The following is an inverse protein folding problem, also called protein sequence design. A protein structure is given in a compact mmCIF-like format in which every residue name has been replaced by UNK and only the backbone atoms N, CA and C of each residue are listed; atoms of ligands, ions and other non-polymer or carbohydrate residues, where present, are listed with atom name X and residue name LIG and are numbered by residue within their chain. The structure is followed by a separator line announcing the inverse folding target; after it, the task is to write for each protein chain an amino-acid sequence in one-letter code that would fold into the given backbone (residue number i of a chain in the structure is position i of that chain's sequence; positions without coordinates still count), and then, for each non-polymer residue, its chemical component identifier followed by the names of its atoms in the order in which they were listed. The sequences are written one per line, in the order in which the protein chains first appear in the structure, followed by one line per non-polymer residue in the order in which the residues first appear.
data_IF_450678386931
#
_entry.id   IF_450678386931
#
_cell.length_a   1.000
_cell.length_b   1.000
_cell.length_c   1.000
_cell.angle_alpha   90.00
_cell.angle_beta   90.00
_cell.angle_gamma   90.00
#
_symmetry.space_group_name_H-M   'P 1'
#
loop_
_entity.id
_entity.type
_entity.pdbx_description
1 polymer ?
#
# COMPACT_ATOMS: atom_id res chain seq x y z
N UNK A 1 10.68 14.62 -13.03
CA UNK A 1 9.22 13.80 -13.52
C UNK A 1 9.01 13.06 -12.47
N UNK A 2 7.22 13.17 -12.19
CA UNK A 2 6.81 12.86 -11.33
C UNK A 2 6.05 11.30 -12.18
N UNK A 3 6.74 10.17 -11.19
CA UNK A 3 5.68 8.86 -12.10
C UNK A 3 4.48 8.66 -11.97
N UNK A 4 3.68 8.78 -13.08
CA UNK A 4 2.06 8.80 -12.98
C UNK A 4 1.58 7.54 -12.77
N UNK A 5 2.31 6.22 -12.20
CA UNK A 5 2.05 4.95 -11.81
C UNK A 5 2.87 4.72 -11.55
N UNK A 6 2.22 3.45 -10.28
CA UNK A 6 3.16 2.30 -10.02
C UNK A 6 3.99 1.57 -10.80
N UNK A 7 2.86 1.06 -11.80
CA UNK A 7 3.44 -0.03 -12.75
C UNK A 7 4.61 0.52 -13.74
N UNK A 8 4.26 1.96 -13.49
CA UNK A 8 5.56 2.43 -14.30
C UNK A 8 7.10 2.72 -13.45
N UNK A 9 6.57 2.99 -12.38
CA UNK A 9 7.71 2.72 -12.07
C UNK A 9 8.43 1.58 -11.36
N UNK A 10 7.30 0.42 -11.34
CA UNK A 10 8.06 -0.58 -10.85
C UNK A 10 8.88 -1.31 -12.15
N UNK A 11 8.42 -0.70 -13.46
CA UNK A 11 9.26 -1.67 -14.29
C UNK A 11 10.09 -0.51 -14.76
N UNK A 12 10.46 0.54 -14.43
CA UNK A 12 11.56 1.46 -14.18
C UNK A 12 12.68 0.66 -13.48
N UNK A 13 12.46 0.46 -12.16
CA UNK A 13 13.05 -0.07 -11.31
C UNK A 13 14.06 -1.27 -11.71
N UNK A 14 13.12 -2.08 -12.48
CA UNK A 14 13.74 -3.75 -12.57
C UNK A 14 14.23 -3.12 -14.25
N UNK A 15 14.10 -2.26 -15.14
CA UNK A 15 14.90 -1.65 -16.40
C UNK A 15 15.90 -1.78 -15.42
N UNK A 16 15.97 -0.61 -14.41
CA UNK A 16 17.25 0.09 -13.55
C UNK A 16 18.43 -1.05 -12.95
N UNK A 17 17.46 -2.02 -12.09
CA UNK A 17 18.22 -3.16 -11.67
C UNK A 17 19.17 -3.77 -12.43
N UNK A 18 18.11 -4.07 -13.52
CA UNK A 18 18.68 -5.08 -14.73
C UNK A 18 19.97 -4.46 -15.42
N UNK A 19 19.94 -3.03 -15.47
CA UNK A 19 21.07 -1.98 -16.20
C UNK A 19 22.15 -1.80 -14.81
N UNK A 20 22.22 -1.59 -13.73
CA UNK A 20 23.13 -1.93 -13.45
C UNK A 20 23.25 -2.69 -12.90
N UNK A 21 22.80 -4.32 -12.64
CA UNK A 21 23.33 -5.92 -12.95
C UNK A 21 24.27 -6.01 -13.91
N UNK A 22 23.52 -5.47 -15.05
CA UNK A 22 24.38 -5.59 -16.51
C UNK A 22 25.70 -5.03 -16.51
N UNK A 23 25.87 -3.92 -16.61
CA UNK A 23 26.96 -2.85 -16.46
C UNK A 23 27.89 -3.47 -14.90
N UNK A 24 27.49 -3.66 -13.75
CA UNK A 24 28.27 -4.24 -12.78
C UNK A 24 28.69 -5.95 -12.78
N UNK A 25 28.38 -6.50 -14.02
CA UNK A 25 28.69 -8.11 -14.32
C UNK A 25 30.09 -7.74 -15.32
N UNK A 26 29.65 -6.61 -16.08
CA UNK A 26 29.83 -6.49 -17.52
C UNK A 26 31.20 -5.97 -17.12
N UNK A 27 31.43 -5.16 -16.07
CA UNK A 27 32.95 -4.25 -15.08
C UNK A 27 33.05 -5.48 -14.32
N UNK A 28 32.81 -5.98 -13.77
CA UNK A 28 33.39 -7.40 -13.16
C UNK A 28 34.36 -8.05 -13.65
N UNK A 29 33.65 -8.41 -14.77
CA UNK A 29 34.30 -9.43 -15.93
C UNK A 29 35.66 -8.62 -16.54
N UNK A 30 35.36 -7.54 -17.07
CA UNK A 30 36.31 -6.52 -17.20
C UNK A 30 37.45 -6.51 -16.35
N UNK A 31 37.45 -6.05 -15.39
CA UNK A 31 38.51 -5.18 -14.52
C UNK A 31 38.97 -5.79 -13.65
N UNK A 32 38.60 -7.31 -13.09
CA UNK A 32 39.11 -8.25 -12.17
C UNK A 32 39.20 -7.81 -10.83
N UNK A 33 38.70 -6.84 -10.40
CA UNK A 33 38.28 -5.86 -9.38
C UNK A 33 37.36 -5.23 -9.21
N UNK A 34 36.29 -4.85 -8.68
CA UNK A 34 35.54 -3.51 -8.42
C UNK A 34 36.24 -2.46 -7.23
N UNK A 35 36.33 -1.46 -8.07
CA UNK A 35 37.36 -0.51 -7.48
C UNK A 35 36.19 -0.06 -6.05
N UNK A 36 36.88 0.02 -4.80
CA UNK A 36 36.48 1.08 -3.75
C UNK A 36 34.98 2.10 -4.07
N UNK A 37 35.68 2.41 -4.95
CA UNK A 37 34.95 4.21 -5.22
C UNK A 37 33.40 3.94 -6.15
N UNK A 38 34.01 2.86 -6.79
CA UNK A 38 32.50 1.95 -7.62
C UNK A 38 31.35 1.39 -6.91
N UNK A 39 31.82 1.14 -5.63
CA UNK A 39 30.75 0.38 -4.58
C UNK A 39 30.02 1.59 -3.86
N UNK A 40 31.26 2.53 -3.23
CA UNK A 40 30.32 3.96 -2.88
C UNK A 40 29.52 4.59 -3.52
N UNK A 41 29.72 4.60 -4.71
CA UNK A 41 28.96 5.26 -5.95
C UNK A 41 27.39 4.33 -6.15
N UNK A 42 27.59 3.37 -5.73
CA UNK A 42 26.47 2.39 -6.24
C UNK A 42 25.60 2.77 -4.60
N UNK A 43 26.28 2.16 -3.87
CA UNK A 43 25.70 2.61 -2.43
C UNK A 43 25.04 4.14 -2.19
N UNK A 44 25.41 5.23 -2.70
CA UNK A 44 25.20 6.32 -2.65
C UNK A 44 23.83 6.33 -3.41
N UNK A 45 23.35 5.79 -4.91
CA UNK A 45 22.33 5.82 -5.65
C UNK A 45 21.53 4.76 -5.10
N UNK A 46 21.77 3.57 -4.53
CA UNK A 46 20.61 3.00 -3.78
C UNK A 46 20.33 3.73 -2.78
N UNK A 47 20.47 4.23 -1.81
CA UNK A 47 20.69 5.19 -0.82
C UNK A 47 19.33 6.51 -1.37
N UNK A 48 20.04 7.37 -2.84
CA UNK A 48 18.85 8.07 -3.15
C UNK A 48 17.17 7.35 -3.51
N UNK A 49 17.66 6.44 -3.70
CA UNK A 49 16.19 5.55 -4.43
C UNK A 49 15.90 5.06 -3.43
N UNK A 50 15.66 4.49 -2.56
CA UNK A 50 15.36 4.26 -1.26
C UNK A 50 14.55 5.36 -0.71
N UNK A 51 15.32 6.98 -0.46
CA UNK A 51 15.18 8.21 0.17
C UNK A 51 13.53 8.45 -0.52
N UNK A 52 13.55 8.45 -1.78
CA UNK A 52 12.79 8.65 -3.25
C UNK A 52 11.36 8.18 -2.96
N UNK A 53 11.71 6.68 -3.03
CA UNK A 53 10.65 5.56 -2.54
C UNK A 53 10.06 5.84 -1.51
N UNK A 54 10.73 5.76 -0.53
CA UNK A 54 10.10 6.10 0.50
C UNK A 54 9.26 7.61 0.90
N UNK A 55 9.77 8.52 0.57
CA UNK A 55 9.19 9.78 -0.09
C UNK A 55 7.85 9.21 -0.84
N UNK A 56 7.92 8.96 -1.99
CA UNK A 56 6.65 8.74 -2.58
C UNK A 56 5.48 7.96 -1.74
N UNK A 57 5.85 6.79 -1.09
CA UNK A 57 4.83 6.24 -0.42
C UNK A 57 4.35 6.54 0.77
N UNK A 58 4.93 7.97 1.15
CA UNK A 58 4.12 8.60 2.62
C UNK A 58 3.47 9.66 1.49
N UNK A 59 4.03 10.26 0.42
CA UNK A 59 3.13 11.91 -0.04
C UNK A 59 2.03 11.53 -1.26
N UNK A 60 1.85 10.32 -1.39
CA UNK A 60 0.73 10.26 -3.09
C UNK A 60 0.20 9.03 -2.85
N UNK A 61 -1.28 9.46 -2.49
CA UNK A 61 -1.79 8.83 -2.95
C UNK A 61 -1.89 6.90 -3.11
N UNK A 62 -1.24 6.98 -4.51
CA UNK A 62 -0.99 5.37 -5.24
C UNK A 62 0.14 5.01 -3.86
N UNK A 63 0.91 5.81 -3.49
CA UNK A 63 2.56 5.26 -2.78
C UNK A 63 1.43 4.60 -1.00
N UNK A 64 0.55 5.40 -0.78
CA UNK A 64 -0.02 5.13 0.54
C UNK A 64 -1.00 4.04 0.33
N UNK A 65 -1.61 3.86 -0.68
CA UNK A 65 -2.60 2.63 -1.26
C UNK A 65 -1.80 1.37 -1.18
N UNK A 66 -0.38 1.41 -2.00
CA UNK A 66 0.55 0.24 -2.28
C UNK A 66 1.44 -0.29 -0.60
N UNK A 67 1.41 0.83 0.09
CA UNK A 67 2.02 0.66 1.36
C UNK A 67 0.77 -0.09 2.18
N UNK A 68 -0.41 0.23 2.20
CA UNK A 68 -1.43 -0.82 2.66
C UNK A 68 -2.17 -1.94 2.15
N UNK A 69 -1.80 -2.44 1.04
CA UNK A 69 -1.49 -3.63 0.09
C UNK A 69 -0.63 -4.39 0.46
N UNK A 70 0.84 -3.97 0.82
CA UNK A 70 1.94 -4.69 1.44
C UNK A 70 1.19 -5.28 2.84
N UNK A 71 1.04 -4.17 3.46
CA UNK A 71 0.69 -4.65 4.91
C UNK A 71 -0.65 -5.96 4.63
N UNK A 72 -1.63 -5.86 3.75
CA UNK A 72 -2.37 -6.80 4.03
C UNK A 72 -2.00 -8.27 3.91
N UNK A 73 -1.06 -7.70 2.33
CA UNK A 73 -0.45 -9.61 1.98
C UNK A 73 0.37 -10.11 3.16
N UNK A 74 1.01 -9.39 3.88
CA UNK A 74 1.79 -9.61 5.05
C UNK A 74 0.68 -10.11 6.44
N UNK A 75 0.08 -9.35 6.68
CA UNK A 75 -0.79 -9.64 7.77
C UNK A 75 -2.03 -10.55 7.47
N UNK A 76 -2.99 -10.00 6.65
CA UNK A 76 -4.13 -11.02 6.70
C UNK A 76 -4.33 -12.31 6.05
N UNK A 77 -4.86 -13.29 7.09
CA UNK A 77 -4.89 -14.54 6.41
C UNK A 77 -6.11 -14.31 5.18
N UNK A 78 -6.11 -15.65 4.38
CA UNK A 78 -7.19 -15.52 3.28
C UNK A 78 -8.08 -15.97 4.13
N UNK A 79 -9.10 -16.67 5.17
CA UNK A 79 -10.12 -16.70 5.57
C UNK A 79 -10.42 -14.99 6.42
N UNK A 80 -9.46 -14.35 6.65
CA UNK A 80 -10.06 -12.70 7.39
C UNK A 80 -10.23 -11.55 5.94
N UNK A 81 -9.30 -12.50 4.97
CA UNK A 81 -9.72 -11.53 3.36
C UNK A 81 -11.05 -11.95 3.19
N UNK A 82 -11.59 -13.32 2.79
CA UNK A 82 -12.75 -14.01 2.30
C UNK A 82 -13.52 -13.15 3.23
N UNK A 83 -13.84 -12.90 4.39
CA UNK A 83 -14.73 -12.29 5.37
C UNK A 83 -14.99 -11.19 5.11
N UNK A 84 -14.06 -10.22 5.14
CA UNK A 84 -13.84 -8.70 4.94
C UNK A 84 -14.27 -8.90 3.35
N UNK A 85 -13.78 -9.65 2.23
CA UNK A 85 -14.92 -8.88 1.05
C UNK A 85 -16.59 -9.59 1.26
N UNK A 86 -16.71 -10.52 1.62
CA UNK A 86 -18.34 -10.70 1.85
C UNK A 86 -18.92 -9.21 3.08
N UNK A 87 -18.45 -8.90 3.78
CA UNK A 87 -18.75 -7.61 4.33
C UNK A 87 -18.76 -6.09 3.72
N UNK A 88 -17.64 -6.23 3.21
CA UNK A 88 -17.95 -5.03 1.87
C UNK A 88 -18.91 -5.43 0.45
N UNK A 89 -19.07 -6.49 0.52
CA UNK A 89 -19.77 -6.68 -0.65
C UNK A 89 -21.79 -6.48 0.14
N UNK A 90 -21.82 -6.72 1.25
CA UNK A 90 -23.20 -6.56 2.30
C UNK A 90 -23.75 -5.05 2.79
N UNK A 91 -22.17 -4.60 2.86
CA UNK A 91 -22.21 -2.96 3.50
C UNK A 91 -22.36 -1.86 2.62
N UNK A 92 -21.37 -2.09 1.15
CA UNK A 92 -21.42 -1.01 0.08
C UNK A 92 -21.63 -1.57 -1.25
N UNK A 93 -22.21 -2.81 -1.12
CA UNK A 93 -21.92 -3.88 -2.91
C UNK A 93 -20.43 -3.29 -3.18
N UNK A 94 -19.42 -3.38 -2.33
CA UNK A 94 -17.59 -3.70 -2.98
C UNK A 94 -17.69 -1.88 -3.50
N UNK A 95 -18.45 -0.91 -3.24
CA UNK A 95 -18.23 0.84 -3.39
C UNK A 95 -17.41 1.07 -2.34
N UNK A 96 -15.90 1.63 -2.83
CA UNK A 96 -15.12 2.58 -1.84
C UNK A 96 -15.58 3.78 -1.47
N UNK A 97 -16.44 4.51 -2.22
CA UNK A 97 -16.84 5.70 -2.33
C UNK A 97 -18.49 5.68 -1.38
N UNK A 98 -19.02 4.71 -1.33
CA UNK A 98 -20.30 4.69 -1.08
C UNK A 98 -20.74 5.48 0.24
N UNK A 99 -22.11 5.92 0.38
CA UNK A 99 -22.33 6.56 1.61
C UNK A 99 -23.54 6.34 1.59
N UNK A 100 -23.90 5.66 3.68
CA UNK A 100 -25.10 5.42 3.84
C UNK A 100 -25.36 6.59 5.47
N UNK A 101 -26.57 6.23 5.43
CA UNK A 101 -26.98 6.58 6.71
C UNK A 101 -27.49 8.01 6.92
N UNK A 102 -27.45 9.05 5.78
CA UNK A 102 -27.60 10.20 5.26
C UNK A 102 -25.86 10.95 5.81
N UNK A 103 -25.01 10.13 5.18
CA UNK A 103 -23.47 10.48 5.09
C UNK A 103 -22.91 10.22 6.67
N UNK A 104 -23.29 9.58 7.53
CA UNK A 104 -23.21 9.12 8.73
C UNK A 104 -21.88 8.27 8.68
N UNK A 105 -22.57 7.18 7.50
CA UNK A 105 -21.22 5.99 7.11
C UNK A 105 -20.88 5.89 5.97
N UNK A 106 -19.44 5.97 5.80
CA UNK A 106 -19.02 6.07 4.87
C UNK A 106 -17.65 4.92 4.35
N UNK A 107 -17.47 4.63 2.72
CA UNK A 107 -16.81 3.79 2.01
C UNK A 107 -17.40 2.43 2.34
N UNK A 108 -15.95 1.45 1.93
CA UNK A 108 -16.52 -0.11 1.71
C UNK A 108 -16.97 -0.69 2.94
N UNK A 109 -16.48 -0.36 4.11
CA UNK A 109 -17.25 -0.90 4.95
C UNK A 109 -18.24 -0.12 6.15
N UNK A 110 -18.67 1.10 5.31
CA UNK A 110 -19.48 1.65 5.88
C UNK A 110 -18.69 2.08 8.08
N UNK A 111 -17.58 2.78 7.35
CA UNK A 111 -17.07 3.55 8.58
C UNK A 111 -17.95 4.72 8.92
N UNK A 112 -17.75 4.90 10.49
CA UNK A 112 -18.70 6.62 11.10
C UNK A 112 -16.88 6.65 11.40
N UNK A 113 -17.11 8.19 11.33
CA UNK A 113 -15.99 8.72 11.55
C UNK A 113 -14.92 9.10 12.81
N UNK A 114 -15.66 8.20 14.36
CA UNK A 114 -15.37 8.05 15.26
C UNK A 114 -14.61 6.94 14.47
N UNK A 115 -15.54 5.53 14.22
CA UNK A 115 -14.52 4.12 14.32
C UNK A 115 -13.45 4.35 12.94
N UNK A 116 -13.39 4.78 12.23
CA UNK A 116 -12.60 5.24 11.61
C UNK A 116 -11.14 5.64 11.97
N UNK A 117 -11.36 7.01 12.84
CA UNK A 117 -9.89 7.46 13.49
C UNK A 117 -9.59 6.85 14.65
N UNK A 118 -10.49 5.62 15.54
CA UNK A 118 -10.03 5.17 16.38
C UNK A 118 -9.38 3.83 16.05
N UNK A 119 -8.98 3.51 14.24
CA UNK A 119 -8.34 2.24 13.84
C UNK A 119 -7.30 3.14 13.13
N UNK A 120 -7.05 4.31 13.19
CA UNK A 120 -5.69 5.19 12.76
C UNK A 120 -6.23 5.95 11.44
N UNK A 121 -7.46 6.02 10.91
CA UNK A 121 -7.73 6.83 9.62
C UNK A 121 -8.01 8.00 10.35
N UNK A 122 -7.45 8.74 8.74
CA UNK A 122 -7.68 10.22 8.87
C UNK A 122 -8.50 10.99 7.70
N UNK A 123 -9.39 11.88 7.46
CA UNK A 123 -10.14 12.46 6.90
C UNK A 123 -11.58 11.43 6.65
N UNK A 124 -11.86 11.77 5.27
CA UNK A 124 -12.98 10.76 4.69
C UNK A 124 -12.93 9.65 4.73
N UNK A 125 -13.03 8.30 5.05
CA UNK A 125 -12.96 6.94 4.63
C UNK A 125 -13.39 6.43 3.36
N UNK A 126 -14.31 7.50 2.54
CA UNK A 126 -14.67 7.43 1.36
C UNK A 126 -13.29 7.58 0.29
N UNK A 127 -13.04 8.45 0.96
CA UNK A 127 -11.31 9.48 -0.29
C UNK A 127 -10.39 8.55 0.13
N UNK A 128 -10.21 7.17 1.36
CA UNK A 128 -9.09 6.28 1.31
C UNK A 128 -9.27 5.33 -0.10
N UNK A 129 -8.09 5.07 -0.07
CA UNK A 129 -7.90 3.84 -0.82
C UNK A 129 -8.42 2.67 -0.74
N UNK A 130 -9.22 1.74 -1.70
CA UNK A 130 -9.69 0.31 -1.01
C UNK A 130 -8.87 -0.14 0.11
N UNK A 131 -7.43 -0.46 -0.57
CA UNK A 131 -6.11 -1.10 0.26
C UNK A 131 -6.50 -0.13 1.66
N UNK A 132 -6.74 0.96 2.15
CA UNK A 132 -6.52 1.74 3.30
C UNK A 132 -7.69 1.34 4.19
N UNK A 133 -8.95 1.23 3.11
CA UNK A 133 -10.32 0.73 3.89
C UNK A 133 -9.95 -0.44 4.33
N UNK A 134 -9.92 -1.30 3.75
CA UNK A 134 -9.83 -2.91 4.21
C UNK A 134 -8.44 -3.46 5.15
N UNK A 135 -7.44 -2.48 5.33
CA UNK A 135 -6.70 -2.63 6.37
C UNK A 135 -7.09 -2.07 7.63
N UNK A 136 -7.88 -0.95 7.41
CA UNK A 136 -8.38 -0.58 8.81
C UNK A 136 -9.93 -1.23 9.51
N UNK A 137 -10.40 -1.95 8.53
CA UNK A 137 -11.14 -2.99 8.48
C UNK A 137 -11.20 -4.27 9.30
N UNK A 138 -10.05 -4.61 8.70
CA UNK A 138 -9.03 -5.49 9.02
C UNK A 138 -8.46 -5.61 10.34
N UNK A 139 -8.01 -4.37 10.96
CA UNK A 139 -7.57 -3.93 12.18
C UNK A 139 -8.61 -3.83 13.29
N UNK A 140 -10.22 -3.00 13.08
CA UNK A 140 -11.26 -3.55 13.74
C UNK A 140 -11.26 -4.69 13.91
N UNK A 141 -11.48 -5.53 12.99
CA UNK A 141 -12.36 -7.20 12.90
C UNK A 141 -11.35 -7.82 14.00
N UNK A 142 -10.04 -7.64 13.70
CA UNK A 142 -8.81 -8.30 14.83
C UNK A 142 -8.84 -8.06 16.57
N UNK A 143 -9.59 -6.78 16.33
CA UNK A 143 -9.45 -6.16 17.85
C UNK A 143 -11.07 -6.25 18.11
N UNK A 144 -11.77 -6.42 17.51
CA UNK A 144 -13.59 -6.19 18.26
C UNK A 144 -14.19 -7.41 17.67
N UNK A 145 -13.75 -8.05 16.93
CA UNK A 145 -14.35 -8.80 16.01
C UNK A 145 -15.56 -8.71 14.86
N UNK A 146 -16.46 -8.92 14.57
CA UNK A 146 -17.62 -8.83 13.63
C UNK A 146 -18.70 -7.44 13.95
N UNK A 147 -18.70 -7.21 15.62
CA UNK A 147 -19.92 -6.82 16.43
C UNK A 147 -19.71 -5.39 15.75
N UNK A 148 -19.04 -4.92 15.13
CA UNK A 148 -18.85 -3.59 14.25
C UNK A 148 -19.67 -3.56 12.82
N UNK A 149 -20.18 -5.21 12.25
CA UNK A 149 -21.19 -4.72 11.50
C UNK A 149 -22.20 -5.90 11.84
N UNK A 150 -22.99 -5.51 12.59
CA UNK A 150 -24.40 -6.69 13.24
C UNK A 150 -24.78 -7.33 12.09
N UNK A 151 -25.31 -6.88 11.11
CA UNK A 151 -25.93 -7.46 9.59
C UNK A 151 -24.84 -8.42 8.41
N UNK A 152 -23.75 -7.84 8.72
CA UNK A 152 -22.99 -8.45 7.57
C UNK A 152 -21.76 -8.73 8.18
N UNK A 153 -21.27 -8.82 9.36
CA UNK A 153 -20.18 -9.56 10.06
C UNK A 153 -19.96 -10.83 10.56
#
# INVERSE_FOLDING_TARGET
MLFRSYSQWRERLQRHAVYVGRHLLRDASAAGAQSPASREELQRSISRMRKRWSRWLRTTEEGRGFAFERKLRRRVSGSARAQLRSIAACESHNDPRAVGGGGAYRGLYQFSSSTWRAVGGSGDPAAASRAEQTWRAWLLLSRHGSGHWPVCG
#
